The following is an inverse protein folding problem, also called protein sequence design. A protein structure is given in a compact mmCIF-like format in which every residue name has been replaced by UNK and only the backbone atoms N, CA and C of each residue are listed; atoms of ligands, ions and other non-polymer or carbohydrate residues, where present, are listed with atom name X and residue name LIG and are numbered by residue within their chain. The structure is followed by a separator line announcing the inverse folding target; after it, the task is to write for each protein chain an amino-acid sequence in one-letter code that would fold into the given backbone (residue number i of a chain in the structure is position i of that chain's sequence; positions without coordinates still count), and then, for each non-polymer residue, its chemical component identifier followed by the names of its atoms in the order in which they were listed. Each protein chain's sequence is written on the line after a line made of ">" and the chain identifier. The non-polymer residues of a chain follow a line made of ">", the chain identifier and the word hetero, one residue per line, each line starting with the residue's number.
data_IF_249015720746
#
_entry.id   IF_249015720746
#
_cell.length_a   1.000
_cell.length_b   1.000
_cell.length_c   1.000
_cell.angle_alpha   90.00
_cell.angle_beta   90.00
_cell.angle_gamma   90.00
#
_symmetry.space_group_name_H-M   'P 1'
#
loop_
_entity.id
_entity.type
_entity.pdbx_description
1 polymer ?
#
# COMPACT_ATOMS: atom_id res chain seq x y z
N UNK A 1 10.03 -14.58 18.26
CA UNK A 1 9.54 -15.27 17.20
C UNK A 1 8.68 -14.47 16.33
N UNK A 2 9.25 -13.60 15.20
CA UNK A 2 7.52 -13.22 14.19
C UNK A 2 6.83 -14.28 13.74
N UNK A 3 5.74 -14.12 13.31
CA UNK A 3 4.75 -14.48 13.16
C UNK A 3 5.72 -15.40 11.63
N UNK A 4 4.93 -16.32 11.35
CA UNK A 4 5.46 -17.04 9.76
C UNK A 4 4.78 -16.76 9.24
N UNK A 5 4.94 -15.19 8.25
CA UNK A 5 4.38 -15.13 7.15
C UNK A 5 4.21 -13.84 6.66
N UNK A 6 4.88 -12.98 8.12
CA UNK A 6 5.08 -11.52 7.81
C UNK A 6 6.03 -10.97 7.37
N UNK A 7 5.76 -9.86 6.01
CA UNK A 7 6.88 -9.93 4.92
C UNK A 7 6.76 -7.99 4.76
N UNK A 8 7.64 -8.07 4.14
CA UNK A 8 7.87 -6.44 3.70
C UNK A 8 7.42 -6.29 2.63
N UNK A 9 6.68 -5.31 1.73
CA UNK A 9 5.72 -5.02 0.91
C UNK A 9 6.35 -3.90 0.77
N UNK A 10 7.48 -3.35 -0.18
CA UNK A 10 8.21 -1.97 -1.03
C UNK A 10 7.32 -1.89 -2.29
N UNK A 11 7.03 -0.76 -2.16
CA UNK A 11 6.50 -0.53 -3.83
C UNK A 11 7.25 1.47 -3.72
N UNK A 12 7.23 1.36 -5.00
CA UNK A 12 7.41 3.22 -5.62
C UNK A 12 5.64 3.68 -5.91
N UNK A 13 5.70 5.12 -5.37
CA UNK A 13 4.21 5.82 -5.41
C UNK A 13 4.71 7.13 -5.83
N UNK A 14 3.88 8.11 -6.84
CA UNK A 14 3.73 9.34 -7.38
C UNK A 14 2.70 9.80 -7.07
N UNK A 15 2.26 10.75 -6.02
CA UNK A 15 1.08 11.43 -5.36
C UNK A 15 1.32 13.05 -5.34
N UNK A 16 1.56 13.78 -6.48
CA UNK A 16 1.74 15.29 -7.01
C UNK A 16 0.39 16.22 -6.98
N UNK A 17 -0.02 16.92 -6.27
CA UNK A 17 -1.25 18.22 -6.48
C UNK A 17 -2.36 18.09 -5.38
N UNK A 18 -2.61 18.85 -5.27
CA UNK A 18 -3.92 19.71 -4.73
C UNK A 18 -4.96 19.01 -4.32
N UNK A 19 -5.09 17.59 -5.00
CA UNK A 19 -6.63 16.72 -5.39
C UNK A 19 -6.03 15.29 -5.56
N UNK A 20 -4.90 15.12 -5.56
CA UNK A 20 -4.88 13.69 -5.54
C UNK A 20 -5.29 12.70 -5.18
N UNK A 21 -5.97 12.85 -3.92
CA UNK A 21 -6.97 11.93 -2.97
C UNK A 21 -5.94 10.83 -2.49
N UNK A 22 -6.03 9.47 -2.22
CA UNK A 22 -5.91 8.44 -1.01
C UNK A 22 -5.28 7.48 -2.15
N UNK A 23 -4.39 6.63 -1.69
CA UNK A 23 -3.27 6.05 -1.72
C UNK A 23 -3.74 4.62 -0.94
N UNK A 24 -4.16 3.40 -0.31
CA UNK A 24 -4.70 2.51 0.66
C UNK A 24 -3.66 1.07 0.42
N UNK A 25 -3.32 0.76 0.85
CA UNK A 25 -2.71 -1.04 1.20
C UNK A 25 -3.52 -1.55 1.87
N UNK A 26 -4.38 -2.68 1.05
CA UNK A 26 -4.61 -3.95 2.33
C UNK A 26 -4.44 -5.30 1.90
N UNK A 27 -4.49 -5.87 3.11
CA UNK A 27 -4.75 -7.34 3.09
C UNK A 27 -5.83 -8.24 2.93
N UNK A 28 -6.00 -9.20 1.95
CA UNK A 28 -7.39 -9.48 1.80
C UNK A 28 -6.83 -11.32 2.53
N UNK A 29 -7.20 -12.29 3.40
CA UNK A 29 -7.44 -14.01 3.48
C UNK A 29 -7.76 -14.08 2.20
N UNK A 30 -7.51 -15.36 2.01
CA UNK A 30 -8.23 -15.94 0.95
C UNK A 30 -9.35 -16.59 1.07
N UNK A 31 -9.40 -16.64 2.27
CA UNK A 31 -10.66 -17.50 2.94
C UNK A 31 -11.49 -16.67 3.66
N UNK A 32 -11.70 -15.43 3.85
CA UNK A 32 -12.49 -14.11 3.98
C UNK A 32 -12.71 -13.07 3.54
N UNK A 33 -13.95 -12.63 3.60
CA UNK A 33 -14.34 -10.99 2.96
C UNK A 33 -13.52 -10.17 3.76
N UNK A 34 -13.09 -10.41 5.06
CA UNK A 34 -12.61 -8.95 5.69
C UNK A 34 -11.39 -8.92 5.43
N UNK A 35 -11.24 -7.46 5.05
CA UNK A 35 -9.69 -6.75 4.94
C UNK A 35 -9.22 -6.44 5.93
N UNK A 36 -7.80 -6.15 6.22
CA UNK A 36 -7.38 -5.19 7.00
C UNK A 36 -6.20 -4.07 6.20
N UNK A 37 -6.62 -3.00 6.65
CA UNK A 37 -5.61 -1.27 6.26
C UNK A 37 -4.24 -1.85 6.89
N UNK A 38 -3.55 -2.05 5.91
CA UNK A 38 -2.13 -2.00 6.42
C UNK A 38 -1.09 -0.71 6.52
N UNK A 39 -2.00 0.23 5.53
CA UNK A 39 -1.28 1.39 4.83
C UNK A 39 -2.43 2.29 4.28
N UNK A 40 -2.12 3.94 4.67
CA UNK A 40 -2.92 4.83 4.14
C UNK A 40 -2.19 6.00 3.58
N UNK A 41 -2.09 6.94 2.85
CA UNK A 41 -1.54 8.16 2.49
C UNK A 41 -2.44 8.65 1.75
N UNK A 42 -2.90 10.10 1.90
CA UNK A 42 -3.84 11.44 1.37
C UNK A 42 -2.77 12.56 1.16
N UNK A 43 -3.50 13.06 -0.22
CA UNK A 43 -3.23 14.16 -0.52
C UNK A 43 -1.72 14.36 -1.14
N UNK A 44 -1.44 15.47 -1.07
CA UNK A 44 0.22 16.29 -1.93
C UNK A 44 1.65 14.98 -1.01
N UNK A 45 1.77 14.21 -2.16
CA UNK A 45 2.93 13.84 -1.24
C UNK A 45 4.37 15.45 -1.86
N UNK A 46 4.53 16.07 -3.11
CA UNK A 46 5.52 16.79 -3.86
C UNK A 46 6.09 15.62 -4.91
N UNK A 47 6.63 16.83 -5.68
CA UNK A 47 7.11 16.05 -6.95
C UNK A 47 8.01 15.20 -6.51
N UNK A 48 8.15 14.15 -7.65
CA UNK A 48 8.87 13.19 -7.50
C UNK A 48 8.24 11.76 -7.26
N UNK A 49 9.11 10.54 -7.60
CA UNK A 49 8.65 9.26 -7.40
C UNK A 49 9.17 9.53 -5.82
N UNK A 50 8.88 8.40 -4.42
CA UNK A 50 8.52 8.23 -3.10
C UNK A 50 8.45 6.49 -3.22
N UNK A 51 8.94 6.32 -2.39
CA UNK A 51 8.63 4.88 -1.83
C UNK A 51 8.17 4.50 -0.16
N UNK A 52 7.70 3.56 -0.08
CA UNK A 52 6.77 3.02 0.85
C UNK A 52 6.95 1.52 1.21
N UNK A 53 7.27 1.48 2.87
CA UNK A 53 7.64 0.22 2.95
C UNK A 53 6.50 -0.39 4.32
N UNK A 54 5.94 -1.12 4.40
CA UNK A 54 4.70 -1.61 4.80
C UNK A 54 4.81 -3.40 4.82
N UNK A 55 5.07 -3.40 6.10
CA UNK A 55 4.82 -5.10 6.95
C UNK A 55 3.29 -5.22 6.71
N UNK A 56 3.01 -6.40 5.85
CA UNK A 56 1.87 -7.13 5.64
C UNK A 56 1.95 -8.86 6.00
N UNK A 57 0.83 -9.01 6.11
CA UNK A 57 1.14 -10.62 6.15
C UNK A 57 1.49 -10.86 8.20
N UNK A 58 1.25 -10.15 8.76
CA UNK A 58 1.53 -10.50 10.29
C UNK A 58 0.60 -11.82 10.69
N UNK A 59 -0.50 -11.90 10.52
CA UNK A 59 -1.84 -12.83 11.17
C UNK A 59 -1.88 -13.46 9.74
N UNK A 60 -1.83 -13.93 8.59
CA UNK A 60 -2.30 -14.35 7.78
C UNK A 60 -1.38 -15.23 7.07
N UNK A 61 -1.59 -16.50 6.60
CA UNK A 61 -0.85 -17.40 5.55
C UNK A 61 -1.06 -17.11 4.43
N UNK A 62 -2.02 -17.32 4.23
CA UNK A 62 -2.21 -16.75 2.61
C UNK A 62 -3.21 -15.79 2.59
N UNK A 63 -2.52 -14.69 1.50
CA UNK A 63 -3.78 -13.18 1.48
C UNK A 63 -3.23 -12.75 -0.19
N UNK A 64 -3.94 -11.70 -0.18
CA UNK A 64 -3.84 -11.08 -1.63
C UNK A 64 -3.32 -9.71 -1.31
N UNK A 65 -2.54 -8.67 -1.46
CA UNK A 65 -2.53 -6.95 -1.44
C UNK A 65 -2.83 -6.23 -1.99
N UNK A 66 -4.02 -5.98 -2.03
CA UNK A 66 -4.95 -4.86 -2.76
C UNK A 66 -4.72 -2.98 -2.45
N UNK A 67 -4.16 -2.87 -3.76
CA UNK A 67 -3.44 -1.25 -3.81
C UNK A 67 -5.21 -0.71 -4.21
N UNK A 68 -5.70 0.23 -3.49
CA UNK A 68 -7.13 1.01 -3.60
C UNK A 68 -6.52 2.41 -3.60
N UNK A 69 -6.99 2.96 -5.32
CA UNK A 69 -6.91 4.89 -4.96
C UNK A 69 -8.32 5.26 -5.13
N UNK A 70 -8.58 6.16 -3.94
CA UNK A 70 -9.57 6.89 -3.56
C UNK A 70 -9.67 8.13 -4.75
N UNK A 71 -10.24 8.55 -5.46
CA UNK A 71 -9.91 9.57 -6.05
C UNK A 71 -10.37 11.09 -5.64
N UNK A 72 -9.26 12.11 -5.82
CA UNK A 72 -9.60 13.26 -4.80
C UNK A 72 -11.00 13.86 -5.70
N UNK A 73 -10.61 15.70 -5.46
CA UNK A 73 -11.77 16.24 -5.66
C UNK A 73 -11.62 17.04 -7.41
N UNK A 74 -10.18 16.86 -7.83
CA UNK A 74 -9.67 17.51 -9.18
C UNK A 74 -9.89 15.75 -9.84
N UNK A 75 -10.03 16.17 -11.01
CA UNK A 75 -9.46 14.85 -12.61
C UNK A 75 -8.07 15.11 -12.95
N UNK A 76 -7.42 16.35 -12.10
CA UNK A 76 -6.22 16.87 -12.63
C UNK A 76 -4.97 16.09 -12.31
N UNK A 77 -4.70 15.60 -11.07
CA UNK A 77 -4.14 14.70 -10.46
C UNK A 77 -4.42 12.81 -10.32
N UNK A 78 -3.30 12.54 -10.48
CA UNK A 78 -2.84 10.79 -10.92
C UNK A 78 -2.35 10.34 -9.52
N UNK A 79 -2.17 9.39 -9.17
CA UNK A 79 -1.81 8.53 -8.41
C UNK A 79 -1.28 6.86 -9.13
N UNK A 80 0.35 7.23 -9.17
CA UNK A 80 0.98 6.09 -9.94
C UNK A 80 1.81 5.28 -8.86
N UNK A 81 1.48 4.16 -9.28
CA UNK A 81 2.84 2.95 -8.50
C UNK A 81 3.78 2.46 -9.36
N UNK A 82 5.07 1.97 -8.91
CA UNK A 82 5.69 1.55 -9.93
C UNK A 82 6.68 0.35 -8.75
N UNK A 83 7.64 -0.74 -9.11
CA UNK A 83 8.53 -1.43 -8.46
C UNK A 83 8.22 -1.90 -6.99
N UNK A 84 7.10 -2.91 -7.65
CA UNK A 84 6.49 -3.86 -6.43
C UNK A 84 7.38 -5.22 -6.37
N UNK A 85 7.71 -5.09 -4.45
CA UNK A 85 8.62 -6.41 -4.13
C UNK A 85 8.02 -6.59 -3.07
N UNK A 86 8.21 -7.68 -2.56
CA UNK A 86 7.74 -8.40 -1.04
C UNK A 86 9.50 -9.09 -0.83
N UNK A 87 9.40 -9.00 0.49
CA UNK A 87 10.92 -8.86 1.05
C UNK A 87 10.14 -10.24 2.47
N UNK A 88 10.99 -11.15 2.93
CA UNK A 88 10.74 -12.16 3.51
C UNK A 88 10.29 -12.49 4.90
N UNK A 89 11.02 -10.86 5.24
CA UNK A 89 10.85 -10.47 6.47
C UNK A 89 10.13 -8.82 6.86
N UNK A 90 9.82 -8.65 8.00
CA UNK A 90 9.32 -7.38 8.03
C UNK A 90 10.02 -6.13 7.88
N UNK A 91 9.20 -5.07 7.84
CA UNK A 91 10.21 -3.95 7.59
C UNK A 91 10.34 -3.43 8.81
N UNK A 92 12.10 -3.11 8.26
CA UNK A 92 12.70 -2.25 9.97
C UNK A 92 12.00 -0.80 10.58
#
# INVERSE_FOLDING_TARGET
>A
AFPMGAQCLHFHYYMSGSSVGTLNVYTLPLDSVSSVQEWSLSGDQGSGWKSALVTVGSHLVNYNVRFEGVLGFSVTSDIAIDDIMFMPDPCD
#
